data_IF_522184065029
#
_entry.id   IF_522184065029
#
_cell.length_a   1.000
_cell.length_b   1.000
_cell.length_c   1.000
_cell.angle_alpha   90.00
_cell.angle_beta   90.00
_cell.angle_gamma   90.00
#
_symmetry.space_group_name_H-M   'P 1'
#
loop_
_entity.id
_entity.type
_entity.pdbx_description
1 polymer ?
#
# COMPACT_ATOMS: atom_id res chain seq x y z
N UNK A 1 5.06 -25.48 -19.34
CA UNK A 1 5.13 -24.34 -18.01
C UNK A 1 3.57 -24.07 -17.14
N UNK A 2 2.21 -24.09 -17.42
CA UNK A 2 0.84 -24.39 -16.31
C UNK A 2 1.13 -25.74 -15.95
N UNK A 3 1.44 -26.76 -16.82
CA UNK A 3 1.65 -27.87 -16.04
C UNK A 3 2.95 -28.26 -15.42
N UNK A 4 3.71 -28.05 -15.50
CA UNK A 4 5.23 -28.05 -14.73
C UNK A 4 5.28 -27.37 -13.27
N UNK A 5 4.71 -26.12 -12.96
CA UNK A 5 4.00 -25.81 -11.88
C UNK A 5 3.14 -26.26 -11.24
N UNK A 6 2.05 -26.94 -12.15
CA UNK A 6 1.44 -27.64 -11.04
C UNK A 6 2.06 -28.99 -10.48
N UNK A 7 2.44 -29.78 -11.78
CA UNK A 7 3.34 -30.99 -10.85
C UNK A 7 4.17 -30.47 -9.50
N UNK A 8 5.52 -29.28 -10.12
CA UNK A 8 6.14 -28.86 -8.72
C UNK A 8 5.39 -28.80 -7.52
N UNK A 9 4.18 -28.13 -7.29
CA UNK A 9 3.72 -28.04 -6.33
C UNK A 9 3.01 -29.10 -5.79
N UNK A 10 2.36 -29.91 -6.63
CA UNK A 10 2.75 -31.46 -6.20
C UNK A 10 3.30 -32.12 -5.65
N UNK A 11 4.48 -32.06 -5.98
CA UNK A 11 5.54 -32.94 -5.99
C UNK A 11 5.95 -32.66 -5.05
N UNK A 12 6.25 -31.04 -4.10
CA UNK A 12 6.56 -29.99 -2.94
C UNK A 12 5.43 -30.81 -1.68
N UNK A 13 4.63 -31.02 -1.88
CA UNK A 13 3.22 -31.83 -0.81
C UNK A 13 3.42 -32.90 -0.32
N UNK A 14 3.53 -33.51 -1.55
CA UNK A 14 3.74 -35.00 -1.24
C UNK A 14 5.43 -35.27 -0.84
N UNK A 15 6.52 -34.60 -1.07
CA UNK A 15 7.83 -34.57 -0.28
C UNK A 15 7.61 -34.16 1.43
N UNK A 16 6.63 -33.20 1.39
CA UNK A 16 6.29 -33.11 2.39
C UNK A 16 6.01 -33.91 3.83
N UNK A 17 4.57 -34.49 2.74
CA UNK A 17 4.11 -35.32 3.60
C UNK A 17 4.96 -36.75 3.92
N UNK A 18 5.57 -37.10 2.92
CA UNK A 18 6.55 -38.30 3.14
C UNK A 18 8.03 -37.93 3.69
N UNK A 19 8.59 -37.24 3.42
CA UNK A 19 10.17 -37.19 3.86
C UNK A 19 9.94 -35.44 5.20
N UNK A 20 8.92 -35.05 5.45
CA UNK A 20 8.56 -33.46 6.01
C UNK A 20 9.59 -32.12 6.39
N UNK A 21 10.32 -32.46 5.02
CA UNK A 21 11.30 -31.51 4.23
C UNK A 21 10.83 -30.25 3.58
N UNK A 22 10.91 -28.72 3.65
CA UNK A 22 9.82 -27.89 3.17
C UNK A 22 11.44 -26.80 2.49
N UNK A 23 11.28 -27.07 1.05
CA UNK A 23 11.68 -25.70 -0.05
C UNK A 23 10.87 -24.80 0.11
N UNK A 24 10.85 -23.87 0.16
CA UNK A 24 10.29 -22.79 0.10
C UNK A 24 10.95 -21.71 -0.98
N UNK A 25 10.42 -21.29 -2.17
CA UNK A 25 10.95 -20.49 -3.28
C UNK A 25 9.71 -19.14 -3.31
N UNK A 26 10.42 -17.59 -3.27
CA UNK A 26 9.35 -16.63 -3.59
C UNK A 26 8.42 -17.04 -4.69
N UNK A 27 9.16 -17.59 -5.41
CA UNK A 27 7.79 -17.77 -6.64
C UNK A 27 6.71 -18.75 -6.53
N UNK A 28 7.66 -19.94 -5.56
CA UNK A 28 5.90 -20.72 -5.23
C UNK A 28 5.48 -20.87 -4.14
N UNK A 29 5.92 -20.15 -3.36
CA UNK A 29 5.27 -19.96 -1.78
C UNK A 29 3.58 -19.83 -1.97
N UNK A 30 3.52 -18.92 -2.83
CA UNK A 30 1.62 -18.67 -2.77
C UNK A 30 1.34 -20.04 -3.19
N UNK A 31 1.85 -20.37 -4.29
CA UNK A 31 0.64 -21.38 -5.27
C UNK A 31 1.16 -22.64 -4.29
N UNK A 32 2.03 -23.20 -3.06
CA UNK A 32 1.91 -23.71 -2.00
C UNK A 32 1.23 -23.71 -0.86
N UNK A 33 1.52 -22.31 -0.87
CA UNK A 33 -0.20 -22.19 0.58
C UNK A 33 -1.36 -21.84 0.10
N UNK A 34 -1.65 -22.09 -1.38
CA UNK A 34 -2.94 -21.96 -1.80
C UNK A 34 -3.18 -24.08 -1.54
N UNK A 35 -2.13 -24.53 -2.03
CA UNK A 35 -2.38 -26.25 -2.42
C UNK A 35 -2.00 -26.59 -0.51
N UNK A 36 -1.58 -26.47 0.04
CA UNK A 36 -1.88 -26.47 1.64
C UNK A 36 -2.92 -26.03 2.28
N UNK A 37 -3.42 -24.98 2.02
CA UNK A 37 -4.83 -24.81 2.47
C UNK A 37 -5.85 -25.88 2.08
N UNK A 38 -5.62 -25.68 0.76
CA UNK A 38 -6.61 -26.71 -0.31
C UNK A 38 -6.69 -28.51 0.15
N UNK A 39 -5.47 -28.62 0.75
CA UNK A 39 -5.37 -30.57 0.93
C UNK A 39 -5.19 -29.92 2.78
N UNK A 40 -5.51 -28.99 3.49
CA UNK A 40 -5.92 -28.62 4.87
C UNK A 40 -4.41 -29.68 5.77
N UNK A 41 -3.31 -29.21 5.12
CA UNK A 41 -1.65 -29.04 5.91
C UNK A 41 -1.47 -28.02 6.73
N UNK A 42 -2.00 -27.66 7.69
CA UNK A 42 -1.79 -26.63 8.33
C UNK A 42 -0.23 -26.21 9.04
N UNK A 43 0.80 -27.61 8.62
CA UNK A 43 2.03 -26.86 9.45
C UNK A 43 2.45 -26.33 8.05
N UNK A 44 2.55 -26.82 7.00
CA UNK A 44 3.11 -26.37 5.78
C UNK A 44 2.47 -24.94 5.51
N UNK A 45 0.98 -24.73 5.63
CA UNK A 45 0.65 -23.39 5.46
C UNK A 45 1.18 -22.30 6.01
N UNK A 46 1.30 -22.70 7.70
CA UNK A 46 2.04 -21.99 8.70
C UNK A 46 3.22 -21.37 8.13
N UNK A 47 4.17 -22.24 7.66
CA UNK A 47 5.41 -22.52 7.32
C UNK A 47 5.83 -21.04 5.97
N UNK A 48 4.80 -21.65 5.40
CA UNK A 48 4.42 -20.47 3.93
C UNK A 48 4.02 -19.14 4.33
N UNK A 49 3.15 -18.82 5.48
CA UNK A 49 3.21 -17.89 6.33
C UNK A 49 4.17 -17.18 6.94
N UNK A 50 5.25 -17.59 7.61
CA UNK A 50 6.06 -17.33 8.43
C UNK A 50 6.95 -16.89 7.23
N UNK A 51 7.34 -17.85 6.23
CA UNK A 51 8.10 -17.34 4.92
C UNK A 51 7.92 -15.88 4.40
N UNK A 52 6.32 -15.73 4.08
CA UNK A 52 5.83 -14.50 3.41
C UNK A 52 5.84 -13.63 4.71
N UNK A 53 6.16 -13.36 5.98
CA UNK A 53 6.41 -12.43 7.02
C UNK A 53 7.53 -12.25 6.88
N UNK A 54 8.42 -12.80 6.74
CA UNK A 54 10.06 -12.62 6.87
C UNK A 54 10.42 -11.86 5.30
N UNK A 55 9.73 -12.33 4.27
CA UNK A 55 10.24 -12.10 2.95
C UNK A 55 9.63 -10.22 2.84
N UNK A 56 8.40 -9.95 3.29
CA UNK A 56 7.39 -9.40 3.39
C UNK A 56 8.14 -7.47 3.36
N UNK A 57 8.51 -6.72 2.37
CA UNK A 57 8.62 -5.60 2.19
C UNK A 57 7.68 -4.76 1.25
N UNK A 58 8.21 -3.42 1.34
CA UNK A 58 7.64 -2.27 0.59
C UNK A 58 7.05 -2.53 -0.72
N UNK A 59 7.89 -3.59 -1.64
CA UNK A 59 7.88 -3.68 -2.75
C UNK A 59 6.88 -4.92 -3.20
N UNK A 60 6.80 -5.60 -1.99
CA UNK A 60 6.08 -6.94 -2.48
C UNK A 60 4.30 -6.82 -1.45
N UNK A 61 4.39 -6.22 -0.77
CA UNK A 61 3.44 -5.90 0.21
C UNK A 61 2.12 -5.98 -0.93
N UNK A 62 1.70 -4.98 -1.53
CA UNK A 62 0.82 -4.56 -2.35
C UNK A 62 -0.01 -5.71 -3.13
N UNK A 63 1.31 -6.88 -3.61
CA UNK A 63 0.58 -7.78 -3.92
C UNK A 63 0.43 -8.71 -2.68
N UNK A 64 1.16 -8.74 -2.35
CA UNK A 64 0.71 -9.65 -0.59
C UNK A 64 -0.75 -9.68 -0.47
N UNK A 65 -0.54 -8.28 -0.19
CA UNK A 65 -2.15 -7.98 0.64
C UNK A 65 -3.38 -8.07 -0.18
N UNK A 66 -3.78 -8.29 -1.13
CA UNK A 66 -4.33 -8.75 -2.73
C UNK A 66 -4.79 -10.15 -2.25
N UNK A 67 -3.25 -10.63 -2.50
CA UNK A 67 -3.36 -11.86 -2.28
C UNK A 67 -3.35 -13.20 -0.44
N UNK A 68 -2.87 -12.23 -0.03
CA UNK A 68 -3.78 -12.07 1.98
C UNK A 68 -5.14 -12.34 2.25
N UNK A 69 -6.29 -11.33 1.07
CA UNK A 69 -7.34 -11.19 1.32
C UNK A 69 -8.12 -12.51 1.18
N UNK A 70 -7.40 -13.24 -0.49
CA UNK A 70 -7.92 -14.36 -1.14
C UNK A 70 -7.23 -15.81 -0.07
N UNK A 71 -6.42 -15.64 0.88
CA UNK A 71 -5.99 -17.02 1.20
C UNK A 71 -6.82 -16.64 2.82
N UNK A 72 -7.60 -15.59 3.50
CA UNK A 72 -8.14 -15.61 4.64
C UNK A 72 -7.44 -15.76 5.68
N UNK A 73 -6.34 -15.23 6.08
CA UNK A 73 -4.95 -14.90 6.59
C UNK A 73 -4.92 -13.34 7.70
N UNK A 74 -5.77 -13.04 8.42
CA UNK A 74 -5.79 -11.64 8.73
C UNK A 74 -4.80 -11.57 9.15
N UNK A 75 -3.85 -12.37 9.94
CA UNK A 75 -2.50 -11.94 10.45
C UNK A 75 -1.22 -11.09 9.73
N UNK A 76 -1.51 -11.76 8.51
CA UNK A 76 -0.87 -11.43 7.41
C UNK A 76 -1.05 -10.63 6.65
N UNK A 77 -2.73 -10.59 6.53
CA UNK A 77 -3.03 -9.15 5.98
C UNK A 77 -2.81 -7.75 6.82
N UNK A 78 -2.81 -7.91 8.26
CA UNK A 78 -2.42 -6.81 9.13
C UNK A 78 -1.17 -6.58 9.04
N UNK A 79 0.15 -7.35 9.14
CA UNK A 79 1.33 -7.44 8.68
C UNK A 79 1.49 -6.50 6.98
N UNK A 80 0.85 -7.18 6.10
CA UNK A 80 0.89 -6.17 5.11
C UNK A 80 0.53 -4.99 5.25
N UNK A 81 -0.19 -4.39 5.61
CA UNK A 81 -0.85 -3.27 6.32
C UNK A 81 0.25 -2.32 7.37
N UNK A 82 0.30 -3.37 8.16
CA UNK A 82 1.49 -2.17 9.22
C UNK A 82 3.09 -1.80 8.21
N UNK A 83 3.75 -2.65 6.91
CA UNK A 83 4.03 -1.90 6.47
C UNK A 83 4.03 -1.11 5.12
N UNK A 84 2.57 -0.92 4.75
CA UNK A 84 2.72 0.14 3.83
C UNK A 84 2.24 1.17 4.06
N UNK A 85 1.46 0.88 5.46
CA UNK A 85 1.15 2.42 6.21
C UNK A 85 2.89 2.96 6.50
N UNK A 86 4.14 2.32 7.12
CA UNK A 86 5.25 2.54 7.43
C UNK A 86 6.54 3.33 5.86
N UNK A 87 6.12 2.29 4.90
CA UNK A 87 6.78 2.74 4.03
C UNK A 87 5.58 3.01 2.58
N UNK A 88 5.05 3.65 3.15
CA UNK A 88 3.81 4.04 1.48
C UNK A 88 4.50 4.61 0.57
N UNK A 89 5.20 5.54 0.76
CA UNK A 89 6.04 6.14 -0.40
C UNK A 89 6.83 5.01 -1.52
N UNK A 90 7.48 3.89 -0.53
CA UNK A 90 8.10 3.11 -1.38
C UNK A 90 7.24 2.36 -2.20
N UNK A 91 6.31 2.16 -1.25
CA UNK A 91 5.02 1.10 -2.03
C UNK A 91 4.50 1.20 -2.60
N UNK A 92 3.83 2.59 -2.75
CA UNK A 92 3.21 3.24 -3.64
C UNK A 92 3.80 3.34 -5.22
N UNK A 93 5.52 3.90 -5.25
CA UNK A 93 6.13 3.49 -6.50
C UNK A 93 7.09 2.34 -6.64
N UNK A 94 6.28 0.88 -6.02
CA UNK A 94 6.54 -0.40 -6.40
C UNK A 94 5.86 -0.54 -7.61
N UNK A 95 6.43 -1.59 -8.81
CA UNK A 95 5.87 -1.76 -9.69
C UNK A 95 4.09 -2.79 -9.14
N UNK A 96 4.90 -3.31 -7.72
CA UNK A 96 3.66 -4.20 -7.47
C UNK A 96 2.52 -3.82 -7.22
N UNK A 97 2.65 -2.32 -6.79
CA UNK A 97 1.63 -1.22 -7.03
C UNK A 97 0.80 -1.45 -8.08
N UNK A 98 1.18 -1.29 -9.17
CA UNK A 98 0.76 -1.16 -10.36
C UNK A 98 -0.39 -2.47 -10.92
N UNK A 99 0.22 -3.48 -10.32
CA UNK A 99 -0.33 -4.82 -10.38
C UNK A 99 -1.76 -4.95 -9.50
N UNK A 100 -1.75 -4.32 -8.56
CA UNK A 100 -3.42 -4.52 -7.74
C UNK A 100 -4.41 -4.33 -8.64
N UNK A 101 -5.71 -4.78 -7.48
CA UNK A 101 -6.73 -5.32 -8.19
C UNK A 101 -7.99 -3.48 -7.71
N UNK A 102 -8.39 -3.14 -8.40
CA UNK A 102 -9.52 -1.89 -7.74
C UNK A 102 -10.22 -1.56 -6.85
N UNK A 103 -10.48 -3.06 -5.91
CA UNK A 103 -10.93 -2.82 -4.75
C UNK A 103 -10.08 -3.17 -3.49
N UNK A 104 -8.57 -3.14 -3.85
CA UNK A 104 -7.63 -3.06 -2.92
C UNK A 104 -6.86 -1.62 -2.86
N UNK A 105 -6.82 -1.08 -4.49
CA UNK A 105 -6.64 0.31 -4.73
C UNK A 105 -7.52 1.13 -3.86
N UNK A 106 -8.96 0.84 -3.55
CA UNK A 106 -9.59 1.52 -3.32
C UNK A 106 -9.46 1.44 -1.15
N UNK A 107 -9.21 0.56 -1.13
CA UNK A 107 -9.21 -0.16 0.13
C UNK A 107 -7.92 0.74 0.60
N UNK A 108 -6.77 1.06 -0.36
CA UNK A 108 -5.51 1.84 0.28
C UNK A 108 -5.85 3.32 -0.12
N UNK A 109 -6.27 3.60 -0.95
CA UNK A 109 -6.92 5.02 -1.04
C UNK A 109 -7.61 5.79 0.13
N UNK A 110 -8.46 5.03 0.61
CA UNK A 110 -9.53 4.97 2.11
C UNK A 110 -8.40 5.24 3.26
N UNK A 111 -7.62 4.90 3.20
CA UNK A 111 -6.80 4.40 4.52
C UNK A 111 -6.60 5.91 5.27
N UNK A 112 -6.75 6.29 6.50
CA UNK A 112 -6.35 7.54 7.42
C UNK A 112 -4.58 7.52 7.70
N UNK A 113 -3.85 6.07 7.73
CA UNK A 113 -2.53 6.04 8.47
C UNK A 113 -1.64 5.86 7.76
N UNK A 114 -1.90 6.07 6.40
CA UNK A 114 -0.77 5.92 5.16
C UNK A 114 0.45 7.41 5.32
N UNK A 115 1.11 7.24 5.69
CA UNK A 115 2.62 8.01 5.53
C UNK A 115 2.89 8.19 4.46
N UNK A 116 2.05 8.65 3.39
CA UNK A 116 2.72 8.93 2.24
C UNK A 116 2.13 10.88 2.19
N UNK A 117 2.75 11.58 1.36
CA UNK A 117 2.29 13.13 0.76
C UNK A 117 1.32 12.66 -0.38
N UNK A 118 0.16 13.33 -0.29
CA UNK A 118 -0.62 13.26 -1.47
C UNK A 118 -0.08 13.48 -3.07
N UNK A 119 0.60 14.23 -3.24
CA UNK A 119 1.46 14.02 -4.61
C UNK A 119 1.47 12.65 -4.97
N UNK A 120 2.20 12.34 -4.26
CA UNK A 120 3.17 10.84 -3.94
C UNK A 120 1.56 9.47 -4.56
N UNK A 121 0.56 9.83 -4.00
CA UNK A 121 -0.60 8.72 -3.77
C UNK A 121 -1.35 9.37 -5.18
N UNK A 122 -1.23 10.54 -5.79
CA UNK A 122 -1.98 10.84 -7.05
C UNK A 122 -1.25 10.15 -8.23
N UNK A 123 -0.01 10.27 -8.10
CA UNK A 123 0.98 9.93 -9.08
C UNK A 123 1.12 8.86 -9.10
N UNK A 124 0.82 7.74 -8.11
CA UNK A 124 0.89 6.25 -8.02
C UNK A 124 -0.56 5.90 -8.58
N UNK A 125 -1.52 6.72 -8.57
CA UNK A 125 -3.13 6.51 -8.93
C UNK A 125 -2.86 6.10 -10.04
N UNK A 126 -2.25 7.69 -10.93
CA UNK A 126 -2.32 8.16 -12.14
C UNK A 126 -1.35 6.32 -13.10
N UNK A 127 -0.01 6.12 -12.56
CA UNK A 127 0.34 5.13 -12.52
C UNK A 127 -0.05 3.54 -12.64
N UNK A 128 -1.16 3.43 -11.57
CA UNK A 128 -1.86 2.21 -11.47
C UNK A 128 -2.96 2.04 -12.72
N UNK A 129 -3.53 3.38 -13.15
CA UNK A 129 -4.34 3.39 -14.12
C UNK A 129 -4.29 3.19 -15.40
N UNK A 130 -3.03 3.78 -15.95
CA UNK A 130 -1.78 3.79 -17.06
C UNK A 130 -1.52 1.78 -17.10
N UNK A 131 -1.10 1.11 -16.53
CA UNK A 131 -1.19 -0.18 -16.17
C UNK A 131 -2.25 -0.83 -16.23
N UNK A 132 -3.77 -0.15 -15.63
CA UNK A 132 -5.22 -0.83 -16.08
C UNK A 132 -5.45 -0.66 -17.49
N UNK A 133 -5.15 0.16 -17.79
CA UNK A 133 -5.68 0.61 -19.54
C UNK A 133 -4.82 -0.29 -19.99
N UNK A 134 -3.85 -0.57 -19.70
CA UNK A 134 -2.44 -1.73 -20.81
C UNK A 134 -3.30 -2.95 -20.92
N UNK A 135 -3.67 -3.34 -19.45
CA UNK A 135 -4.03 -4.83 -19.26
C UNK A 135 -5.55 -5.09 -19.72
N UNK A 136 -6.29 -3.90 -19.86
CA UNK A 136 -7.26 -3.56 -20.49
C UNK A 136 -7.33 -3.71 -22.19
N UNK A 137 -6.45 -3.46 -22.58
CA UNK A 137 -6.18 -3.38 -23.96
C UNK A 137 -6.82 -2.23 -24.91
N UNK A 138 -6.95 -1.10 -23.83
CA UNK A 138 -7.18 -0.06 -24.03
C UNK A 138 -6.17 1.16 -24.45
N UNK A 139 -6.44 2.50 -25.42
CA UNK A 139 -5.54 3.78 -25.51
C UNK A 139 -5.26 3.93 -24.45
N UNK A 140 -4.56 3.91 -23.75
CA UNK A 140 -3.66 5.32 -22.59
C UNK A 140 -4.30 6.77 -22.51
N UNK A 141 -4.93 7.00 -22.96
CA UNK A 141 -5.77 8.29 -23.22
C UNK A 141 -6.32 8.97 -21.74
N UNK A 142 -6.40 10.54 -21.48
CA UNK A 142 -6.57 10.86 -20.40
C UNK A 142 -8.01 10.08 -19.58
N UNK A 143 -9.17 10.18 -20.38
CA UNK A 143 -10.35 9.76 -20.52
C UNK A 143 -10.84 8.30 -19.91
N UNK A 144 -9.87 8.02 -20.58
CA UNK A 144 -10.02 6.47 -20.25
C UNK A 144 -9.47 5.79 -18.85
N UNK A 145 -8.06 6.93 -18.43
CA UNK A 145 -7.53 6.58 -17.12
C UNK A 145 -8.22 7.17 -16.39
N UNK A 146 -9.03 8.12 -16.63
CA UNK A 146 -10.22 8.79 -15.45
C UNK A 146 -11.53 7.77 -15.57
N UNK A 147 -11.63 6.98 -16.20
CA UNK A 147 -12.55 5.98 -16.48
C UNK A 147 -12.21 4.99 -15.92
N UNK A 148 -10.95 4.47 -15.38
CA UNK A 148 -10.99 3.33 -14.47
C UNK A 148 -10.48 3.85 -13.48
N UNK A 149 -10.08 4.81 -13.26
CA UNK A 149 -9.90 5.34 -11.69
C UNK A 149 -11.20 5.50 -11.01
N UNK A 150 -12.53 5.79 -11.66
CA UNK A 150 -13.76 6.20 -11.36
C UNK A 150 -14.02 6.70 -9.97
N UNK A 151 -14.81 6.27 -8.87
CA UNK A 151 -14.97 6.92 -7.78
C UNK A 151 -13.67 6.80 -6.77
N UNK A 152 -12.05 5.68 -7.29
CA UNK A 152 -11.25 6.46 -6.77
C UNK A 152 -10.71 7.51 -6.53
N UNK A 153 -10.38 8.04 -7.83
CA UNK A 153 -10.30 9.28 -7.94
C UNK A 153 -10.79 10.45 -6.55
N UNK A 154 -11.94 10.77 -6.30
CA UNK A 154 -12.56 11.18 -5.13
C UNK A 154 -11.69 10.69 -3.93
N UNK A 155 -11.80 9.58 -3.44
CA UNK A 155 -11.18 8.89 -2.23
C UNK A 155 -9.55 10.05 -2.03
N UNK A 156 -8.79 10.81 -2.81
CA UNK A 156 -7.64 11.11 -3.24
C UNK A 156 -7.84 12.64 -2.64
N UNK A 157 -7.26 12.82 -1.52
CA UNK A 157 -7.24 14.24 -0.95
C UNK A 157 -6.46 15.47 -1.54
N UNK A 158 -6.86 15.74 -2.69
CA UNK A 158 -6.37 16.69 -3.63
C UNK A 158 -6.50 18.29 -2.86
N UNK A 159 -7.21 18.56 -2.10
CA UNK A 159 -7.21 20.00 -1.69
C UNK A 159 -6.24 19.78 -0.89
N UNK A 160 -5.65 18.63 0.01
CA UNK A 160 -4.51 18.35 1.28
C UNK A 160 -3.11 18.57 0.59
N UNK A 161 -2.86 18.40 -0.72
CA UNK A 161 -1.27 18.71 -1.08
C UNK A 161 -1.08 20.07 -1.45
N UNK A 162 -0.02 20.30 -1.06
CA UNK A 162 0.62 21.96 -1.99
C UNK A 162 0.39 22.82 -3.49
N UNK A 163 0.01 23.73 -2.92
CA UNK A 163 -0.50 24.58 -4.02
C UNK A 163 0.07 24.45 -5.47
N UNK A 164 2.01 24.17 -4.86
CA UNK A 164 2.57 24.27 -5.56
C UNK A 164 2.23 22.85 -6.88
N UNK A 165 2.54 21.74 -5.77
CA UNK A 165 2.16 19.93 -5.76
C UNK A 165 0.86 20.17 -7.22
N UNK A 166 -0.07 20.78 -6.60
CA UNK A 166 -1.20 20.77 -6.91
C UNK A 166 -1.32 21.89 -9.16
N UNK A 167 -0.54 22.71 -8.66
CA UNK A 167 -0.53 23.72 -10.22
C UNK A 167 0.21 22.52 -11.21
N UNK A 168 1.66 21.92 -10.47
CA UNK A 168 2.47 21.44 -11.33
C UNK A 168 2.23 19.94 -11.83
N UNK A 169 0.91 19.14 -10.83
CA UNK A 169 1.18 17.91 -11.24
C UNK A 169 -0.32 18.15 -11.62
N UNK A 170 -1.80 17.98 -10.46
CA UNK A 170 -2.86 17.55 -10.43
C UNK A 170 -3.71 18.18 -11.80
N UNK A 171 -3.62 19.69 -11.60
CA UNK A 171 -4.27 20.52 -13.09
C UNK A 171 -3.58 20.52 -13.95
N UNK A 172 -2.31 19.76 -14.41
CA UNK A 172 -2.04 19.79 -15.80
C UNK A 172 -2.05 18.05 -16.43
N UNK A 173 -2.62 17.24 -15.12
CA UNK A 173 -2.34 15.77 -15.39
C UNK A 173 -3.36 15.49 -16.74
N UNK A 174 -5.03 16.24 -16.80
CA UNK A 174 -6.05 16.74 -17.35
C UNK A 174 -7.21 15.62 -16.78
N UNK A 175 -6.87 14.71 -15.50
CA UNK A 175 -7.19 13.87 -15.13
C UNK A 175 -8.65 14.26 -13.98
N UNK A 176 -8.24 15.98 -13.98
CA UNK A 176 -9.49 16.57 -13.18
C UNK A 176 -10.08 17.08 -14.38
N UNK A 177 -11.81 17.48 -13.96
CA UNK A 177 -12.54 18.33 -15.03
C UNK A 177 -11.89 19.60 -14.72
N UNK A 178 -12.46 20.64 -15.58
CA UNK A 178 -12.39 21.86 -15.72
C UNK A 178 -13.00 23.02 -14.28
N UNK A 179 -13.94 22.05 -14.01
CA UNK A 179 -14.94 22.47 -13.25
C UNK A 179 -14.31 22.36 -11.84
N UNK A 180 -14.17 20.78 -11.72
CA UNK A 180 -13.21 20.42 -10.62
C UNK A 180 -11.81 21.32 -10.43
N UNK A 181 -10.75 21.12 -10.84
CA UNK A 181 -10.03 22.26 -11.19
C UNK A 181 -9.90 23.66 -10.82
N UNK A 182 -11.27 24.31 -11.38
CA UNK A 182 -11.38 25.27 -10.63
C UNK A 182 -11.98 25.61 -9.23
N UNK A 183 -12.55 25.17 -9.03
CA UNK A 183 -13.43 24.08 -7.52
C UNK A 183 -11.80 24.13 -6.26
N UNK A 184 -10.87 23.21 -6.84
CA UNK A 184 -10.18 22.73 -5.91
C UNK A 184 -9.71 24.22 -6.09
N UNK A 185 -8.90 25.12 -7.02
CA UNK A 185 -8.22 26.21 -7.05
C UNK A 185 -8.60 27.39 -6.29
N UNK A 186 -10.23 27.33 -6.11
CA UNK A 186 -11.35 28.38 -5.43
C UNK A 186 -10.60 27.85 -3.88
N UNK A 187 -10.68 26.61 -3.58
CA UNK A 187 -10.60 26.47 -2.47
C UNK A 187 -9.43 27.01 -1.47
N UNK A 188 -8.49 26.96 -2.71
CA UNK A 188 -7.15 27.53 -2.01
C UNK A 188 -6.87 29.04 -1.86
N UNK A 189 -7.81 29.63 -2.77
CA UNK A 189 -7.69 30.97 -2.85
C UNK A 189 -8.60 31.68 -2.30
N UNK A 190 -10.23 31.33 -2.74
CA UNK A 190 -10.84 32.03 -2.54
C UNK A 190 -11.29 32.05 -0.42
N UNK A 191 -11.52 33.75 -0.52
CA UNK A 191 -12.30 33.49 1.29
C UNK A 191 -13.59 32.77 1.87
N UNK A 192 -14.29 32.27 0.39
CA UNK A 192 -15.59 32.00 0.55
C UNK A 192 -15.03 30.21 0.18
N UNK A 193 -15.29 29.59 0.61
CA UNK A 193 -14.81 27.71 0.06
C UNK A 193 -16.19 27.39 -0.57
N UNK A 194 -15.69 26.61 -1.49
CA UNK A 194 -16.94 25.47 -2.33
C UNK A 194 -17.14 24.69 -1.57
N UNK A 195 -18.32 23.67 -2.38
CA UNK A 195 -18.44 22.27 -1.49
C UNK A 195 -17.19 21.60 -2.45
N UNK A 196 -16.98 20.67 -1.99
CA UNK A 196 -15.92 19.43 -2.72
C UNK A 196 -16.74 18.27 -2.64
N UNK A 197 -16.57 17.56 -3.52
CA UNK A 197 -16.43 15.88 -3.57
C UNK A 197 -15.42 15.51 -2.59
N UNK A 198 -14.50 15.80 -2.97
CA UNK A 198 -12.85 15.59 -2.75
C UNK A 198 -12.75 15.95 -0.82
N UNK A 199 -12.21 14.29 -0.40
CA UNK A 199 -11.72 14.98 1.11
C UNK A 199 -10.65 15.81 1.30
N UNK A 200 -11.02 17.22 2.39
CA UNK A 200 -10.54 18.52 2.81
C UNK A 200 -9.34 17.78 3.68
N UNK A 201 -9.54 16.61 4.17
CA UNK A 201 -9.02 16.76 5.82
C UNK A 201 -7.90 15.69 5.24
N UNK A 202 -6.37 16.45 5.81
CA UNK A 202 -5.54 15.83 5.71
C UNK A 202 -5.18 14.26 6.22
N UNK A 203 -4.49 13.74 6.04
CA UNK A 203 -4.67 11.86 6.38
C UNK A 203 -3.80 12.29 8.01
N UNK A 204 -4.48 11.64 9.18
CA UNK A 204 -3.57 11.59 10.34
C UNK A 204 -2.09 10.99 10.39
N UNK A 205 -1.86 10.00 9.91
CA UNK A 205 -0.69 9.52 9.68
C UNK A 205 -0.66 8.42 10.21
N UNK A 206 0.25 8.28 10.85
CA UNK A 206 0.97 7.32 12.11
C UNK A 206 1.32 7.92 13.13
N UNK A 207 0.98 7.15 14.10
CA UNK A 207 0.60 7.84 15.69
C UNK A 207 2.36 7.89 15.86
N UNK A 208 3.05 8.79 15.94
CA UNK A 208 4.43 8.90 16.38
C UNK A 208 4.67 8.10 17.97
N UNK A 209 5.10 7.28 18.25
CA UNK A 209 5.31 6.39 18.98
C UNK A 209 6.73 7.38 19.53
N UNK A 210 6.06 8.25 21.09
CA UNK A 210 6.94 8.74 21.98
C UNK A 210 8.02 8.04 22.93
N UNK A 211 9.08 7.32 22.76
CA UNK A 211 9.68 7.40 23.97
C UNK A 211 9.78 8.21 24.60
N UNK A 212 9.72 7.97 25.97
CA UNK A 212 9.57 9.07 27.39
C UNK A 212 11.03 8.56 28.14
N UNK A 213 11.65 8.10 26.81
CA UNK A 213 13.20 7.50 27.63
C UNK A 213 13.88 8.75 28.57
N UNK A 214 13.92 10.48 28.01
CA UNK A 214 14.16 10.93 28.49
C UNK A 214 13.24 11.97 28.80
N UNK A 215 12.83 12.42 30.49
CA UNK A 215 12.02 13.23 30.69
C UNK A 215 12.06 14.58 30.63
N UNK A 216 12.78 15.24 30.08
CA UNK A 216 13.32 16.90 29.82
C UNK A 216 14.80 16.76 28.65
N UNK A 217 14.22 17.62 27.56
CA UNK A 217 15.28 18.27 27.11
C UNK A 217 15.48 19.75 27.78
N UNK A 218 16.27 20.13 27.87
CA UNK A 218 16.65 21.73 28.54
C UNK A 218 16.39 22.68 26.72
N UNK A 219 14.87 23.17 26.25
CA UNK A 219 15.52 24.21 25.50
C UNK A 219 16.53 24.81 25.25
N UNK A 220 17.81 25.17 26.29
CA UNK A 220 18.41 25.96 26.59
C UNK A 220 19.77 26.43 25.81
N UNK A 221 20.24 24.46 26.47
CA UNK A 221 21.38 24.10 26.54
C UNK A 221 21.03 22.59 25.58
N UNK A 222 22.43 22.21 24.29
CA UNK A 222 22.51 21.36 23.87
C UNK A 222 23.04 19.62 24.31
N UNK A 223 22.20 20.23 26.03
CA UNK A 223 22.94 19.01 26.59
C UNK A 223 21.90 18.10 27.05
N UNK A 224 22.16 17.41 27.04
CA UNK A 224 21.18 15.93 27.14
C UNK A 224 21.28 15.28 28.47
N UNK A 225 20.56 15.92 30.03
CA UNK A 225 20.54 15.25 31.26
C UNK A 225 19.82 13.68 30.86
N UNK A 226 20.69 13.16 31.49
CA UNK A 226 20.14 11.73 32.36
C UNK A 226 19.47 12.23 33.39
N UNK A 227 18.28 11.84 33.94
CA UNK A 227 17.83 11.75 35.71
C UNK A 227 17.01 10.46 35.13
N UNK A 228 17.69 9.60 36.26
CA UNK A 228 17.43 8.42 36.22
C UNK A 228 19.07 7.79 36.60
N UNK A 229 18.67 6.53 37.53
CA UNK A 229 19.42 5.36 37.87
C UNK A 229 20.08 4.59 36.42
N UNK A 230 21.32 4.49 36.28
CA UNK A 230 21.51 3.88 35.19
C UNK A 230 21.18 2.50 35.13
N UNK A 231 20.04 1.86 34.19
CA UNK A 231 18.98 0.64 34.57
C UNK A 231 20.41 0.30 32.91
N UNK A 232 21.42 -0.93 33.66
CA UNK A 232 22.30 -1.88 33.56
C UNK A 232 21.41 -2.35 32.33
N UNK A 233 21.76 -2.99 31.35
CA UNK A 233 22.25 -4.05 30.19
C UNK A 233 20.62 -3.66 28.89
#
# INVERSE_FOLDING_TARGET
MMYDTANLISFLLLRYIYCDEIDLSADTVLATLYAAKKYIVPHLARACVNFLETSLSAKNACILLSQSCLFEEPDLTQRCWEVIDAQAELALKSEGFCDIDAQTLESILRRETLNAKEIVVFEAALSWAEAECQRREMNTSIDNKRKVLGQAVYLIRIPTMGLDDFANGAAQSGVLTLNETNDIFLWYTAAKKPELQFACQPRKGLTPQKCHRFQSCAYRSNQWRYRGRCDSI
#
